data_IF_506615577547
#
_entry.id   IF_506615577547
#
_cell.length_a   1.000
_cell.length_b   1.000
_cell.length_c   1.000
_cell.angle_alpha   90.00
_cell.angle_beta   90.00
_cell.angle_gamma   90.00
#
_symmetry.space_group_name_H-M   'P 1'
#
loop_
_entity.id
_entity.type
_entity.pdbx_description
1 polymer ?
#
# COMPACT_ATOMS: atom_id res chain seq x y z
N UNK A 1 2.46 12.53 15.07
CA UNK A 1 1.43 11.78 15.85
C UNK A 1 0.07 12.50 14.80
N UNK A 2 -0.70 12.01 14.54
CA UNK A 2 -2.11 11.48 14.44
C UNK A 2 -3.05 10.77 14.65
N UNK A 3 -4.32 11.74 15.14
CA UNK A 3 -5.04 11.09 16.20
C UNK A 3 -6.80 11.21 15.29
N UNK A 4 -6.80 9.93 15.04
CA UNK A 4 -8.23 10.11 14.66
C UNK A 4 -9.31 10.20 14.91
N UNK A 5 -9.64 11.24 15.87
CA UNK A 5 -10.89 11.81 16.95
C UNK A 5 -12.20 10.72 15.92
N UNK A 6 -12.44 9.52 15.69
CA UNK A 6 -13.71 9.35 15.04
C UNK A 6 -14.91 8.68 16.45
N UNK A 7 -15.90 9.56 16.56
CA UNK A 7 -16.57 9.13 17.66
C UNK A 7 -17.20 7.84 17.56
N UNK A 8 -16.95 6.65 18.71
CA UNK A 8 -17.31 5.35 19.16
C UNK A 8 -15.83 4.66 19.07
N UNK A 9 -15.21 4.80 18.22
CA UNK A 9 -13.49 4.33 18.09
C UNK A 9 -13.09 3.87 19.46
N UNK A 10 -12.60 2.42 19.84
CA UNK A 10 -11.82 2.47 20.87
C UNK A 10 -10.49 3.44 21.14
N UNK A 11 -10.36 3.89 22.58
CA UNK A 11 -9.20 5.12 22.91
C UNK A 11 -8.25 4.15 22.29
N UNK A 12 -7.89 2.81 22.34
CA UNK A 12 -6.72 2.14 22.25
C UNK A 12 -5.95 2.14 20.59
N UNK A 13 -6.89 2.40 20.23
CA UNK A 13 -7.10 2.50 17.95
C UNK A 13 -6.89 4.13 17.79
N UNK A 14 -7.36 5.26 18.93
CA UNK A 14 -7.47 6.57 18.18
C UNK A 14 -6.25 6.99 17.85
N UNK A 15 -4.89 6.99 18.41
CA UNK A 15 -3.84 7.31 17.99
C UNK A 15 -2.82 6.11 17.22
N UNK A 16 -2.15 6.77 16.24
CA UNK A 16 -1.04 5.95 15.23
C UNK A 16 0.13 6.69 15.09
N UNK A 17 1.29 6.70 15.79
CA UNK A 17 2.33 7.24 15.81
C UNK A 17 3.12 6.80 14.28
N UNK A 18 2.90 8.35 13.71
CA UNK A 18 3.69 8.33 12.62
C UNK A 18 4.84 8.84 12.20
N UNK A 19 6.06 7.85 12.48
CA UNK A 19 7.44 8.62 12.32
C UNK A 19 7.82 7.92 11.06
N UNK A 20 9.50 8.47 10.63
CA UNK A 20 10.33 8.44 9.90
C UNK A 20 11.74 9.06 10.42
N UNK A 21 12.76 8.08 10.43
CA UNK A 21 13.98 8.55 10.54
C UNK A 21 14.67 8.06 9.49
N UNK A 22 16.11 8.86 9.06
CA UNK A 22 16.95 8.09 7.61
C UNK A 22 18.44 8.56 7.91
N UNK A 23 19.45 8.17 7.25
CA UNK A 23 20.65 7.99 7.51
C UNK A 23 21.52 8.78 6.06
N UNK A 24 22.27 9.33 6.12
CA UNK A 24 23.04 9.60 4.88
C UNK A 24 24.51 9.64 4.98
N UNK A 25 25.12 9.16 3.83
CA UNK A 25 26.54 9.17 4.17
C UNK A 25 27.59 8.97 3.06
N UNK A 26 27.67 10.20 2.78
CA UNK A 26 28.86 10.74 1.26
C UNK A 26 29.98 10.23 1.32
N UNK A 27 30.37 8.59 1.26
CA UNK A 27 30.95 8.20 1.06
C UNK A 27 32.10 8.82 0.20
N UNK A 28 31.76 8.78 -1.15
CA UNK A 28 32.45 9.61 -2.18
C UNK A 28 33.35 10.86 -1.45
N UNK A 29 33.05 11.86 -0.08
CA UNK A 29 33.72 12.79 0.41
C UNK A 29 34.95 11.93 1.43
N UNK A 30 34.40 10.85 1.50
CA UNK A 30 35.90 10.54 2.66
C UNK A 30 37.34 9.82 1.94
N UNK A 31 38.31 10.61 2.61
CA UNK A 31 39.89 10.49 2.62
C UNK A 31 40.37 9.61 1.68
N UNK A 32 39.82 8.14 1.90
CA UNK A 32 40.09 6.80 1.80
C UNK A 32 39.60 6.07 0.03
N UNK A 33 38.91 7.33 -0.59
CA UNK A 33 37.63 7.21 -1.82
C UNK A 33 38.16 8.15 -2.84
N UNK A 34 38.50 9.31 -1.67
CA UNK A 34 38.92 10.54 -2.68
C UNK A 34 40.36 10.30 -3.43
N UNK A 35 41.55 9.88 -2.34
CA UNK A 35 42.93 9.39 -2.83
C UNK A 35 42.95 8.49 -3.74
N UNK A 36 42.14 7.23 -3.67
CA UNK A 36 42.27 5.76 -4.51
C UNK A 36 41.47 5.81 -5.69
N UNK A 37 40.30 6.61 -5.88
CA UNK A 37 39.00 6.59 -7.14
C UNK A 37 38.75 7.70 -7.54
N UNK A 38 39.76 8.11 -8.67
CA UNK A 38 39.68 9.72 -9.12
C UNK A 38 38.93 10.15 -10.38
N UNK A 39 38.10 8.33 -10.57
CA UNK A 39 36.54 8.57 -11.54
C UNK A 39 34.92 8.87 -11.00
N UNK A 40 35.07 8.41 -9.41
CA UNK A 40 34.39 8.64 -8.45
C UNK A 40 33.79 10.16 -8.52
N UNK A 41 33.12 10.91 -8.16
CA UNK A 41 32.98 11.97 -8.48
C UNK A 41 31.63 12.61 -7.04
N UNK A 42 30.90 11.27 -7.26
CA UNK A 42 29.92 11.67 -5.94
C UNK A 42 29.34 9.96 -5.79
N UNK A 43 29.67 10.04 -4.35
CA UNK A 43 28.82 8.55 -3.91
C UNK A 43 27.99 8.39 -2.47
N UNK A 44 26.91 8.78 -2.31
CA UNK A 44 26.01 8.83 -1.55
C UNK A 44 25.16 7.35 -1.11
N UNK A 45 25.13 6.90 0.36
CA UNK A 45 24.63 5.93 0.92
C UNK A 45 23.47 6.58 1.58
N UNK A 46 22.17 6.35 1.71
CA UNK A 46 20.83 5.97 2.02
C UNK A 46 20.15 5.16 2.49
N UNK A 47 20.11 5.84 3.68
CA UNK A 47 18.51 4.61 4.63
C UNK A 47 17.89 5.02 5.38
N UNK A 48 16.22 4.92 4.92
CA UNK A 48 15.60 5.41 5.89
C UNK A 48 14.25 4.32 6.08
N UNK A 49 14.23 4.65 7.62
CA UNK A 49 12.91 4.09 7.85
C UNK A 49 11.54 4.40 8.32
N UNK A 50 10.35 3.97 8.20
CA UNK A 50 9.30 4.80 8.81
C UNK A 50 8.22 3.72 8.84
N UNK A 51 7.17 4.63 9.23
CA UNK A 51 5.56 4.45 9.31
C UNK A 51 5.16 5.08 9.20
N UNK A 52 4.27 4.72 8.05
CA UNK A 52 3.07 5.99 7.50
C UNK A 52 1.57 5.27 8.05
N UNK A 53 0.55 5.86 7.97
CA UNK A 53 -0.53 5.48 8.10
C UNK A 53 -1.49 6.01 7.37
N UNK A 54 -2.93 5.44 7.05
CA UNK A 54 -4.09 5.59 6.28
C UNK A 54 -5.06 5.25 6.73
N UNK A 55 -6.26 5.75 6.54
CA UNK A 55 -7.18 6.08 7.10
C UNK A 55 -8.42 6.25 6.12
N UNK A 56 -9.53 5.18 6.43
CA UNK A 56 -10.70 5.98 5.29
C UNK A 56 -11.85 6.50 6.24
N UNK A 57 -11.85 7.72 5.83
CA UNK A 57 -12.96 8.68 5.64
C UNK A 57 -14.35 8.25 6.67
N UNK A 58 -14.39 7.28 5.07
CA UNK A 58 -15.68 6.47 4.69
C UNK A 58 -16.58 5.78 5.93
N UNK A 59 -15.36 5.30 6.47
CA UNK A 59 -15.68 4.32 7.33
C UNK A 59 -16.31 4.65 9.19
N UNK A 60 -17.29 4.21 9.60
CA UNK A 60 -17.85 4.13 10.44
C UNK A 60 -18.09 3.23 11.68
N UNK A 61 -17.35 3.74 13.24
CA UNK A 61 -17.42 2.70 14.05
C UNK A 61 -19.05 2.32 14.13
N UNK A 62 -20.24 2.71 14.09
CA UNK A 62 -21.75 2.76 14.24
C UNK A 62 -22.18 2.07 13.04
N UNK A 63 -23.55 1.10 13.75
CA UNK A 63 -23.96 1.15 12.92
C UNK A 63 -25.29 1.79 12.09
N UNK A 64 -24.87 1.48 10.13
CA UNK A 64 -25.64 2.99 9.57
C UNK A 64 -26.67 1.91 9.23
N UNK A 65 -28.04 2.53 9.57
CA UNK A 65 -29.33 2.37 9.04
C UNK A 65 -29.95 3.21 7.89
N UNK A 66 -30.38 2.50 6.49
CA UNK A 66 -31.10 3.48 5.60
C UNK A 66 -32.41 2.92 5.95
N UNK A 67 -33.35 4.21 5.71
CA UNK A 67 -34.69 4.20 5.90
C UNK A 67 -35.32 4.15 4.78
N UNK A 68 -36.34 3.17 4.79
CA UNK A 68 -36.99 2.49 3.35
C UNK A 68 -37.97 4.35 2.98
N UNK A 69 -38.52 4.13 1.91
CA UNK A 69 -39.07 5.56 1.13
C UNK A 69 -40.27 4.85 0.94
N UNK A 70 -40.36 3.52 1.03
CA UNK A 70 -41.88 2.93 0.73
C UNK A 70 -42.08 1.84 1.76
N UNK A 71 -43.14 2.01 2.15
CA UNK A 71 -43.53 0.87 3.42
C UNK A 71 -43.27 -0.68 3.25
N UNK A 72 -42.99 -1.46 4.15
CA UNK A 72 -42.48 -2.86 3.62
C UNK A 72 -44.39 -3.70 2.85
N UNK A 73 -43.50 -4.49 2.10
CA UNK A 73 -44.46 -5.07 0.89
C UNK A 73 -45.24 -6.06 1.81
N UNK A 74 -45.11 -6.51 3.17
CA UNK A 74 -45.85 -7.20 3.64
C UNK A 74 -47.14 -7.00 5.11
N UNK A 75 -46.07 -5.95 5.69
CA UNK A 75 -46.61 -5.46 6.78
C UNK A 75 -47.06 -4.25 6.09
N UNK A 76 -47.03 -3.58 5.34
CA UNK A 76 -47.57 -2.14 5.25
C UNK A 76 -47.02 -0.99 5.74
N UNK A 77 -45.92 -1.52 6.87
CA UNK A 77 -45.25 -0.33 7.90
C UNK A 77 -43.79 0.08 6.93
N UNK A 78 -43.83 0.98 7.93
CA UNK A 78 -42.17 1.87 7.87
C UNK A 78 -41.53 0.82 7.68
N UNK A 79 -40.01 0.76 7.76
CA UNK A 79 -39.10 -0.13 7.07
C UNK A 79 -37.97 0.12 7.09
N UNK A 80 -37.03 -0.17 7.37
CA UNK A 80 -35.50 0.07 7.71
C UNK A 80 -34.49 -1.03 7.88
N UNK A 81 -33.18 -0.68 7.20
CA UNK A 81 -32.33 -1.43 6.98
C UNK A 81 -30.54 -1.50 7.23
N UNK A 82 -29.97 -1.89 7.82
CA UNK A 82 -28.46 -1.69 8.17
C UNK A 82 -27.86 -1.87 6.73
N UNK A 83 -27.05 -0.62 6.70
CA UNK A 83 -26.39 -0.37 5.55
C UNK A 83 -24.93 -0.94 6.05
N UNK A 84 -24.51 -0.91 7.42
CA UNK A 84 -23.43 -1.20 7.88
C UNK A 84 -23.20 -1.60 9.20
N UNK A 85 -22.68 -2.60 9.37
CA UNK A 85 -22.68 -3.27 10.68
C UNK A 85 -21.44 -2.58 11.81
N UNK A 86 -21.81 -2.04 12.93
CA UNK A 86 -20.90 -1.70 14.03
C UNK A 86 -19.59 -2.38 14.17
N UNK A 87 -17.96 -1.35 13.57
CA UNK A 87 -17.17 -1.91 14.17
C UNK A 87 -16.16 -0.96 15.03
N UNK A 88 -16.37 -0.99 16.64
CA UNK A 88 -15.94 -0.14 17.29
C UNK A 88 -14.01 -0.38 17.37
N UNK A 89 -13.66 -1.20 16.62
CA UNK A 89 -12.80 -2.02 16.70
C UNK A 89 -11.70 -1.10 15.15
N UNK A 90 -12.26 -0.72 14.81
CA UNK A 90 -11.50 0.37 13.51
C UNK A 90 -10.41 0.60 13.82
N UNK A 91 -9.27 0.60 12.85
CA UNK A 91 -7.72 1.58 13.21
C UNK A 91 -7.50 1.77 11.80
N UNK A 92 -5.86 2.92 11.95
CA UNK A 92 -5.28 3.12 11.34
C UNK A 92 -4.59 1.84 10.84
N UNK A 93 -4.19 1.71 9.47
CA UNK A 93 -3.48 1.10 8.35
C UNK A 93 -2.62 1.38 8.21
N UNK A 94 -1.63 0.74 8.88
CA UNK A 94 -0.13 0.67 8.93
C UNK A 94 0.78 0.21 7.86
N UNK A 95 1.69 1.21 7.02
CA UNK A 95 2.82 0.60 6.59
C UNK A 95 4.42 1.09 6.53
N UNK A 96 4.68 0.28 7.01
CA UNK A 96 6.29 0.48 7.66
C UNK A 96 7.11 0.07 6.26
N UNK A 97 7.85 1.15 6.39
CA UNK A 97 8.87 0.95 5.18
C UNK A 97 10.46 1.64 4.47
N UNK A 98 11.00 0.13 4.75
CA UNK A 98 12.61 0.42 4.61
C UNK A 98 13.18 0.60 3.63
N UNK A 99 13.42 1.72 2.96
CA UNK A 99 14.30 1.72 1.98
C UNK A 99 15.92 2.29 2.01
N UNK A 100 16.85 1.89 0.92
CA UNK A 100 18.08 1.58 0.64
C UNK A 100 18.62 2.37 -0.40
N UNK A 101 19.46 3.33 -0.32
CA UNK A 101 18.99 4.18 -1.64
C UNK A 101 20.88 4.32 -2.16
N UNK A 102 21.24 4.32 -2.83
CA UNK A 102 22.85 4.51 -3.61
C UNK A 102 22.99 5.62 -4.34
N UNK A 103 23.51 7.03 -4.31
CA UNK A 103 23.34 7.99 -5.47
C UNK A 103 24.96 7.99 -5.73
N UNK A 104 25.28 7.96 -7.54
CA UNK A 104 26.63 8.15 -7.38
C UNK A 104 26.66 8.90 -8.92
N UNK A 105 27.94 10.10 -8.80
CA UNK A 105 28.06 10.03 -10.33
C UNK A 105 29.50 10.00 -10.46
N UNK A 106 29.70 9.58 -11.83
CA UNK A 106 31.23 9.00 -12.12
C UNK A 106 31.29 9.73 -13.51
N UNK A 107 32.96 9.61 -13.85
CA UNK A 107 33.65 9.79 -15.50
C UNK A 107 33.21 11.47 -15.28
N UNK A 108 33.83 12.33 -14.18
CA UNK A 108 33.45 13.60 -14.16
C UNK A 108 32.00 14.02 -14.62
N UNK A 109 30.95 13.84 -13.77
CA UNK A 109 29.42 13.59 -13.96
C UNK A 109 28.67 13.09 -15.33
N UNK A 110 29.43 12.76 -16.18
CA UNK A 110 29.64 12.21 -17.41
C UNK A 110 28.56 10.68 -17.16
N UNK A 111 28.17 10.42 -16.39
CA UNK A 111 27.46 9.00 -15.98
C UNK A 111 26.87 9.64 -14.68
N UNK A 112 25.64 9.11 -13.93
CA UNK A 112 24.75 9.70 -12.91
C UNK A 112 24.15 8.91 -12.38
N UNK A 113 23.18 8.44 -11.66
CA UNK A 113 22.22 7.53 -11.32
C UNK A 113 21.76 7.38 -10.05
N UNK A 114 20.96 6.49 -10.11
CA UNK A 114 20.48 6.18 -8.10
C UNK A 114 20.18 4.81 -8.44
N UNK A 115 20.18 4.02 -7.06
CA UNK A 115 19.54 2.57 -7.38
C UNK A 115 19.08 2.73 -5.75
N UNK A 116 17.68 2.55 -5.97
CA UNK A 116 17.27 2.02 -4.93
C UNK A 116 16.56 0.58 -4.38
N UNK A 117 16.28 0.05 -3.12
CA UNK A 117 15.75 -1.52 -2.90
C UNK A 117 15.22 -0.64 -1.60
N UNK A 118 14.07 -1.22 -1.73
CA UNK A 118 12.98 -0.96 -0.73
C UNK A 118 12.00 -2.29 -0.38
N UNK A 119 11.53 -2.15 0.81
CA UNK A 119 10.62 -3.19 1.18
C UNK A 119 9.45 -2.47 2.09
N UNK A 120 8.49 -3.03 1.91
CA UNK A 120 7.25 -2.30 2.56
C UNK A 120 6.13 -3.05 3.19
N UNK A 121 5.82 -3.44 4.38
CA UNK A 121 5.11 -4.33 5.55
C UNK A 121 3.97 -3.33 5.96
N UNK A 122 2.41 -3.90 5.25
CA UNK A 122 1.68 -3.07 5.09
C UNK A 122 0.53 -4.08 6.19
N UNK A 123 -0.17 -3.42 7.48
CA UNK A 123 -0.63 -3.93 8.34
C UNK A 123 -2.21 -3.14 8.42
N UNK A 124 -2.79 -4.35 9.15
CA UNK A 124 -3.83 -3.65 9.65
C UNK A 124 -5.02 -2.84 8.25
N UNK A 125 -4.67 -3.43 6.72
CA UNK A 125 -5.23 -3.16 6.12
C UNK A 125 -6.67 -3.65 6.19
N UNK A 126 -7.63 -2.45 5.50
CA UNK A 126 -9.27 -2.86 5.19
C UNK A 126 -9.61 -3.87 4.66
N UNK A 127 -10.74 -4.83 4.96
CA UNK A 127 -10.65 -6.47 4.22
C UNK A 127 -12.42 -6.11 4.69
N UNK A 128 -13.24 -6.22 3.48
CA UNK A 128 -14.44 -6.49 3.66
C UNK A 128 -14.91 -8.06 4.22
N UNK A 129 -15.57 -8.14 5.42
CA UNK A 129 -16.01 -9.64 5.81
C UNK A 129 -17.79 -10.02 5.52
N UNK A 130 -18.17 -10.70 4.91
CA UNK A 130 -19.09 -11.13 4.42
C UNK A 130 -20.06 -11.42 5.84
N UNK A 131 -20.80 -10.84 6.64
CA UNK A 131 -21.69 -11.47 7.80
C UNK A 131 -22.49 -12.71 7.52
N UNK A 132 -22.39 -13.50 8.49
CA UNK A 132 -23.11 -14.68 8.53
C UNK A 132 -24.85 -14.65 8.29
N UNK A 133 -25.54 -14.96 6.99
CA UNK A 133 -26.71 -14.80 7.01
C UNK A 133 -27.87 -14.36 8.52
N UNK A 134 -27.34 -15.57 8.86
CA UNK A 134 -28.09 -15.66 10.54
C UNK A 134 -28.36 -14.19 11.25
N UNK A 135 -27.69 -13.74 10.98
CA UNK A 135 -27.70 -12.14 11.76
C UNK A 135 -28.62 -11.09 11.30
N UNK A 136 -29.49 -11.72 10.16
CA UNK A 136 -31.22 -11.10 9.42
C UNK A 136 -30.37 -10.10 7.91
N UNK A 137 -28.99 -10.45 7.28
CA UNK A 137 -29.23 -11.19 5.72
C UNK A 137 -30.37 -11.87 4.95
N UNK A 138 -30.85 -10.96 4.00
CA UNK A 138 -31.63 -11.99 3.02
C UNK A 138 -30.82 -12.72 2.04
N UNK A 139 -31.27 -13.53 1.48
CA UNK A 139 -30.80 -13.79 -0.21
C UNK A 139 -30.09 -12.65 -1.23
N UNK A 140 -31.22 -11.76 -0.81
CA UNK A 140 -30.90 -10.85 -1.90
C UNK A 140 -29.59 -9.49 -0.79
N UNK A 141 -29.36 -9.62 -0.10
CA UNK A 141 -28.87 -8.33 0.60
C UNK A 141 -27.89 -9.37 1.40
N UNK A 142 -26.49 -9.31 1.07
CA UNK A 142 -25.11 -9.42 1.55
C UNK A 142 -24.29 -8.57 2.90
N UNK A 143 -24.78 -8.44 4.04
CA UNK A 143 -24.11 -7.48 5.30
C UNK A 143 -22.58 -7.72 5.05
N UNK A 144 -21.47 -6.42 4.75
CA UNK A 144 -20.46 -6.87 4.50
C UNK A 144 -19.99 -5.53 5.91
N UNK A 145 -19.01 -6.52 6.50
CA UNK A 145 -18.12 -5.81 7.96
C UNK A 145 -17.04 -5.34 7.37
N UNK A 146 -16.50 -3.70 7.56
CA UNK A 146 -15.12 -3.43 7.24
C UNK A 146 -14.21 -3.92 8.24
N UNK A 147 -13.05 -4.35 8.06
CA UNK A 147 -12.24 -4.60 9.36
C UNK A 147 -10.51 -4.55 8.94
N UNK A 148 -9.82 -3.95 9.79
CA UNK A 148 -8.63 -3.84 9.47
C UNK A 148 -7.66 -6.17 9.75
N UNK A 149 -8.24 -6.45 8.58
CA UNK A 149 -7.42 -7.66 8.77
C UNK A 149 -6.29 -8.19 7.71
N UNK A 150 -6.30 -7.57 6.50
CA UNK A 150 -5.31 -7.78 5.71
C UNK A 150 -3.71 -7.28 6.28
N UNK A 151 -2.93 -8.13 5.53
CA UNK A 151 -1.35 -7.79 5.79
C UNK A 151 -0.72 -8.14 4.29
N UNK A 152 -0.25 -7.06 3.32
CA UNK A 152 0.52 -6.95 2.61
C UNK A 152 2.23 -6.93 2.59
N UNK A 153 2.79 -7.38 2.49
CA UNK A 153 4.58 -7.61 1.93
C UNK A 153 4.81 -6.84 0.85
N UNK A 154 5.69 -6.15 0.55
CA UNK A 154 6.41 -5.78 -1.00
C UNK A 154 7.52 -5.37 -1.01
N UNK A 155 7.57 -5.63 -2.03
CA UNK A 155 9.94 -5.37 -2.01
C UNK A 155 9.62 -4.42 -3.75
N UNK A 156 10.60 -3.86 -4.15
CA UNK A 156 11.38 -3.28 -5.44
C UNK A 156 12.44 -2.38 -5.37
N UNK A 157 12.91 -2.72 -6.73
CA UNK A 157 14.15 -2.01 -7.28
C UNK A 157 13.79 -0.73 -7.77
N UNK A 158 14.20 0.04 -7.98
CA UNK A 158 14.36 1.08 -8.84
C UNK A 158 15.65 1.89 -9.21
N UNK A 159 15.87 1.96 -10.39
CA UNK A 159 16.82 2.50 -10.93
C UNK A 159 16.85 3.65 -12.07
N UNK A 160 17.64 4.65 -11.79
CA UNK A 160 17.93 5.68 -12.47
C UNK A 160 18.94 5.81 -13.08
N UNK A 161 19.41 5.76 -14.34
CA UNK A 161 20.64 6.44 -14.95
C UNK A 161 20.32 7.53 -15.89
N UNK A 162 21.36 8.33 -15.90
CA UNK A 162 21.41 9.50 -16.91
C UNK A 162 23.00 9.65 -17.43
N UNK A 163 23.22 9.86 -18.46
CA UNK A 163 24.26 9.49 -19.39
C UNK A 163 24.66 10.43 -20.17
N UNK A 164 25.50 11.48 -19.98
CA UNK A 164 26.45 12.29 -21.24
C UNK A 164 26.72 11.39 -22.26
N UNK A 165 26.82 10.86 -23.08
CA UNK A 165 27.19 9.95 -24.02
C UNK A 165 28.10 10.79 -25.39
N UNK A 166 27.86 12.23 -25.78
CA UNK A 166 28.09 13.17 -26.63
C UNK A 166 28.25 14.28 -26.03
N UNK A 167 29.31 15.13 -25.97
CA UNK A 167 30.08 16.73 -25.04
C UNK A 167 30.65 17.54 -26.08
N UNK A 168 30.28 18.11 -26.84
CA UNK A 168 31.11 19.17 -27.87
C UNK A 168 30.42 20.39 -28.31
N UNK A 169 31.33 21.37 -28.28
CA UNK A 169 30.80 22.74 -28.69
C UNK A 169 29.27 22.65 -28.82
N UNK A 170 29.54 22.15 -30.76
CA UNK A 170 27.93 22.09 -31.29
C UNK A 170 26.67 21.20 -30.79
N UNK A 171 27.24 19.95 -30.44
CA UNK A 171 26.17 19.38 -30.37
C UNK A 171 26.43 18.94 -28.52
N UNK A 172 25.01 18.28 -28.19
CA UNK A 172 25.44 17.30 -26.91
C UNK A 172 24.48 16.36 -26.94
N UNK A 173 24.50 15.25 -26.82
CA UNK A 173 23.63 14.27 -26.35
C UNK A 173 23.87 13.70 -25.36
N UNK A 174 22.39 13.47 -24.35
CA UNK A 174 21.93 12.83 -22.96
C UNK A 174 21.13 11.61 -22.82
N UNK A 175 21.21 11.00 -22.53
CA UNK A 175 20.09 9.49 -22.22
C UNK A 175 19.99 9.44 -20.63
N UNK A 176 18.71 9.33 -20.90
CA UNK A 176 18.11 9.01 -19.37
C UNK A 176 17.42 6.98 -19.53
N UNK A 177 17.44 6.76 -18.76
CA UNK A 177 17.03 5.17 -18.48
C UNK A 177 16.57 5.20 -17.49
N UNK A 178 15.06 5.08 -16.79
CA UNK A 178 14.71 4.51 -15.66
C UNK A 178 13.97 3.26 -15.77
N UNK A 179 14.17 1.95 -14.81
CA UNK A 179 13.74 1.27 -14.39
C UNK A 179 13.43 0.79 -13.16
N UNK A 180 11.99 0.39 -12.91
CA UNK A 180 11.45 -0.35 -11.74
C UNK A 180 10.50 -1.55 -11.83
N UNK A 181 11.35 -2.47 -10.84
CA UNK A 181 10.81 -3.82 -10.12
C UNK A 181 9.85 -3.83 -9.20
N UNK A 182 8.71 -3.82 -9.21
CA UNK A 182 8.25 -4.15 -7.97
C UNK A 182 7.50 -5.37 -7.54
N UNK A 183 7.37 -6.53 -6.70
CA UNK A 183 6.29 -6.87 -6.20
C UNK A 183 5.52 -7.17 -4.90
N UNK A 184 4.47 -7.66 -4.51
CA UNK A 184 3.78 -7.42 -3.54
C UNK A 184 2.77 -9.17 -3.16
N UNK A 185 3.22 -9.49 -1.78
CA UNK A 185 2.03 -10.44 -1.93
C UNK A 185 1.65 -10.27 -0.67
N UNK A 186 0.26 -10.67 -0.43
CA UNK A 186 -0.84 -10.65 0.16
C UNK A 186 -0.53 -11.90 1.36
N UNK A 187 0.39 -11.30 2.85
CA UNK A 187 0.56 -12.27 3.83
C UNK A 187 -0.87 -12.84 4.54
N UNK A 188 -1.84 -11.93 4.99
CA UNK A 188 -3.25 -12.26 5.24
C UNK A 188 -4.12 -11.85 4.54
N UNK A 189 -5.23 -12.49 4.60
CA UNK A 189 -6.49 -12.28 4.37
C UNK A 189 -7.69 -13.02 4.18
N UNK A 190 -8.95 -12.22 4.94
CA UNK A 190 -10.25 -12.79 5.39
C UNK A 190 -10.48 -13.81 3.68
N UNK A 191 -10.34 -13.17 2.79
CA UNK A 191 -10.98 -13.39 1.35
C UNK A 191 -10.40 -15.70 1.13
N UNK A 192 -11.13 -16.15 1.00
CA UNK A 192 -10.71 -17.32 0.91
C UNK A 192 -10.89 -17.53 -0.84
N UNK A 193 -10.01 -18.72 -1.44
CA UNK A 193 -10.24 -18.91 -2.91
C UNK A 193 -11.18 -20.02 -3.46
N UNK A 194 -12.70 -19.35 -3.51
CA UNK A 194 -13.57 -20.51 -3.66
C UNK A 194 -13.38 -20.61 -5.31
N UNK A 195 -13.72 -21.62 -6.06
CA UNK A 195 -14.19 -21.64 -7.32
C UNK A 195 -15.13 -21.01 -8.20
N UNK A 196 -15.77 -20.79 -7.23
CA UNK A 196 -17.10 -19.32 -7.96
C UNK A 196 -16.60 -18.22 -8.07
N UNK A 197 -15.55 -18.06 -7.66
CA UNK A 197 -14.33 -16.74 -7.93
C UNK A 197 -14.43 -16.76 -9.11
N UNK A 198 -13.96 -17.86 -9.93
CA UNK A 198 -13.17 -17.45 -11.27
C UNK A 198 -14.38 -17.57 -12.28
N UNK A 199 -15.92 -17.94 -11.71
CA UNK A 199 -17.17 -18.03 -12.95
C UNK A 199 -17.78 -16.34 -12.61
N UNK A 200 -17.78 -15.28 -11.77
CA UNK A 200 -17.95 -14.45 -11.56
C UNK A 200 -17.52 -13.57 -11.95
N UNK A 201 -16.40 -13.48 -12.91
CA UNK A 201 -15.78 -12.24 -13.54
C UNK A 201 -15.08 -10.81 -12.79
N UNK A 202 -15.52 -11.38 -11.43
CA UNK A 202 -15.16 -9.88 -10.64
C UNK A 202 -13.75 -9.93 -9.94
N UNK A 203 -13.18 -11.01 -9.73
CA UNK A 203 -11.37 -11.62 -8.96
C UNK A 203 -10.27 -10.08 -8.78
N UNK A 204 -10.61 -9.48 -10.06
CA UNK A 204 -9.64 -8.02 -9.88
C UNK A 204 -10.02 -7.19 -8.01
N UNK A 205 -9.02 -7.22 -7.78
CA UNK A 205 -8.73 -6.31 -6.82
C UNK A 205 -9.20 -6.71 -5.40
N UNK A 206 -9.30 -8.16 -5.27
CA UNK A 206 -9.47 -9.01 -3.78
C UNK A 206 -8.07 -9.41 -3.67
N UNK A 207 -8.13 -9.18 -2.07
CA UNK A 207 -6.77 -9.79 -1.10
C UNK A 207 -6.41 -11.07 -0.89
N UNK A 208 -6.29 -12.11 -1.84
CA UNK A 208 -5.80 -13.50 -1.62
C UNK A 208 -4.71 -13.84 -1.04
N UNK A 209 -5.02 -14.77 -0.03
CA UNK A 209 -3.78 -15.07 0.67
C UNK A 209 -2.43 -15.81 0.06
N UNK A 210 -1.12 -15.53 -0.04
CA UNK A 210 -0.24 -16.16 -1.09
C UNK A 210 0.11 -15.65 -2.24
N UNK A 211 -1.15 -14.61 -3.21
CA UNK A 211 -0.94 -14.00 -3.97
C UNK A 211 -0.23 -12.54 -3.83
N UNK A 212 -0.01 -11.71 -5.54
CA UNK A 212 0.24 -10.48 -5.61
C UNK A 212 -1.66 -10.24 -5.40
N UNK A 213 -1.17 -9.00 -4.72
CA UNK A 213 -2.15 -7.96 -4.70
C UNK A 213 -2.95 -7.78 -5.97
N UNK A 214 -2.50 -7.76 -7.10
CA UNK A 214 -2.89 -7.04 -8.24
C UNK A 214 -3.05 -8.49 -9.53
N UNK A 215 -3.19 -9.28 -9.12
CA UNK A 215 -3.45 -10.57 -9.81
C UNK A 215 -5.18 -10.44 -10.78
N UNK A 216 -5.08 -11.34 -12.03
CA UNK A 216 -6.40 -11.76 -12.37
C UNK A 216 -6.12 -13.02 -12.70
N UNK A 217 -7.48 -13.23 -12.24
CA UNK A 217 -7.88 -14.67 -12.40
C UNK A 217 -8.66 -15.11 -13.83
N UNK A 218 -8.00 -15.83 -14.14
CA UNK A 218 -9.07 -16.58 -15.73
C UNK A 218 -9.57 -18.03 -15.64
N UNK A 219 -10.41 -17.91 -16.49
CA UNK A 219 -10.57 -20.00 -15.72
C UNK A 219 -9.50 -20.52 -17.43
N UNK A 220 -9.06 -21.94 -16.58
CA UNK A 220 -8.35 -22.54 -17.94
C UNK A 220 -9.92 -23.34 -18.84
N UNK A 221 -9.57 -22.89 -20.40
CA UNK A 221 -10.23 -23.94 -21.20
C UNK A 221 -10.40 -24.98 -21.09
#
# INVERSE_FOLDING_TARGET
YDDYNNFGVDRKYRATPMWSTGFSWHIGREDFIMDNVGWLNQLTFRTTYGYNGNIDPGQYPFTNISLSTSNDGFTQLPSSSITAAANPSIRWEKTGVLNFGLDFAVLNHRLSGSIEVYRKYSRDLFAEYTINPIFGANSTRSYTLTRNAAKVDGKGVDIALNGMIVQKSDFNYRASLTFSYNTNEVKSSPYELYSSFASSGGGSGRMIEGYNMNNFWATRW
#
